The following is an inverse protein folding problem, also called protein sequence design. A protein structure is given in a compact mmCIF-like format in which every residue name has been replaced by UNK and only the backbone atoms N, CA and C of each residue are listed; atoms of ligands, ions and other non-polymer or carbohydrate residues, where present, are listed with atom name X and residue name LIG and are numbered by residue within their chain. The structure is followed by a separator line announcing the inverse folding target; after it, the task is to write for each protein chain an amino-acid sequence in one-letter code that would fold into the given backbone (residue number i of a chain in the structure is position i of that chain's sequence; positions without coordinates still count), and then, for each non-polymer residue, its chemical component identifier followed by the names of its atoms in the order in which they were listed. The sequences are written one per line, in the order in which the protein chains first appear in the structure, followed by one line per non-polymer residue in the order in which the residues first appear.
data_IF_202345239431
#
_entry.id   IF_202345239431
#
_cell.length_a   1.000
_cell.length_b   1.000
_cell.length_c   1.000
_cell.angle_alpha   90.00
_cell.angle_beta   90.00
_cell.angle_gamma   90.00
#
_symmetry.space_group_name_H-M   'P 1'
#
loop_
_entity.id
_entity.type
_entity.pdbx_description
1 polymer ?
#
# COMPACT_ATOMS: atom_id res chain seq x y z
N UNK A 1 -51.01 -11.29 26.62
CA UNK A 1 -50.60 -10.83 25.71
C UNK A 1 -49.30 -11.98 25.36
N UNK A 2 -49.05 -12.97 24.45
CA UNK A 2 -47.92 -13.79 24.27
C UNK A 2 -47.50 -13.35 23.10
N UNK A 3 -46.18 -12.57 22.82
CA UNK A 3 -45.58 -12.53 21.35
C UNK A 3 -45.14 -13.80 20.62
N UNK A 4 -45.65 -13.90 19.09
CA UNK A 4 -45.38 -14.49 18.19
C UNK A 4 -43.85 -14.99 18.37
N UNK A 5 -43.92 -16.35 18.36
CA UNK A 5 -42.61 -17.03 18.42
C UNK A 5 -41.96 -16.84 16.85
N UNK A 6 -40.88 -16.19 16.48
CA UNK A 6 -40.21 -16.13 15.35
C UNK A 6 -39.80 -17.50 15.04
N UNK A 7 -40.15 -18.46 13.58
CA UNK A 7 -39.95 -19.75 13.58
C UNK A 7 -38.53 -19.62 12.74
N UNK A 8 -37.37 -20.43 12.83
CA UNK A 8 -36.52 -20.27 12.14
C UNK A 8 -36.92 -21.11 10.75
N UNK A 9 -37.00 -20.62 9.97
CA UNK A 9 -36.73 -20.81 8.62
C UNK A 9 -35.76 -22.05 8.36
N UNK A 10 -35.74 -23.06 7.98
CA UNK A 10 -34.58 -23.79 7.63
C UNK A 10 -33.99 -23.80 5.81
N UNK A 11 -32.86 -22.92 6.20
CA UNK A 11 -32.14 -22.64 4.73
C UNK A 11 -32.34 -23.50 3.54
N UNK A 12 -33.83 -23.41 2.73
CA UNK A 12 -33.71 -24.35 1.29
C UNK A 12 -32.22 -24.42 1.22
N UNK A 13 -32.15 -25.15 -0.14
CA UNK A 13 -30.96 -24.75 -0.71
C UNK A 13 -31.46 -24.32 -2.02
N UNK A 14 -30.40 -23.58 -2.13
CA UNK A 14 -30.44 -22.20 -3.53
C UNK A 14 -30.86 -22.60 -4.90
N UNK A 15 -32.19 -22.65 -5.07
CA UNK A 15 -32.37 -22.83 -6.57
C UNK A 15 -32.44 -21.65 -7.56
N UNK A 16 -32.24 -22.25 -8.61
CA UNK A 16 -31.81 -20.96 -9.80
C UNK A 16 -32.75 -19.89 -9.89
N UNK A 17 -33.98 -19.94 -10.05
CA UNK A 17 -34.68 -18.56 -9.87
C UNK A 17 -34.04 -17.74 -8.53
N UNK A 18 -33.49 -18.14 -7.17
CA UNK A 18 -32.67 -17.37 -6.43
C UNK A 18 -31.67 -16.92 -6.69
N UNK A 19 -30.87 -17.27 -7.28
CA UNK A 19 -29.83 -16.84 -8.33
C UNK A 19 -30.26 -15.95 -9.27
N UNK A 20 -31.22 -16.02 -9.89
CA UNK A 20 -31.57 -14.92 -11.42
C UNK A 20 -30.89 -13.61 -11.15
N UNK A 21 -30.86 -13.05 -12.07
CA UNK A 21 -29.83 -12.29 -12.23
C UNK A 21 -31.21 -10.39 -11.30
N UNK A 22 -32.24 -10.91 -11.27
CA UNK A 22 -33.09 -10.20 -10.34
C UNK A 22 -33.30 -10.60 -9.02
N UNK A 23 -32.51 -11.24 -8.66
CA UNK A 23 -32.78 -11.82 -6.79
C UNK A 23 -31.86 -11.08 -6.13
N UNK A 24 -32.58 -10.39 -5.14
CA UNK A 24 -31.84 -10.16 -3.66
C UNK A 24 -30.80 -11.21 -3.56
N UNK A 25 -30.61 -12.44 -3.58
CA UNK A 25 -30.04 -13.60 -3.13
C UNK A 25 -28.52 -13.46 -4.30
N UNK A 26 -28.97 -13.20 -5.54
CA UNK A 26 -27.82 -13.36 -6.52
C UNK A 26 -27.17 -11.60 -6.13
N UNK A 27 -26.06 -11.80 -5.41
CA UNK A 27 -25.52 -10.78 -4.99
C UNK A 27 -24.26 -10.46 -6.61
N UNK A 28 -24.54 -10.01 -7.91
CA UNK A 28 -23.59 -9.58 -8.57
C UNK A 28 -23.65 -8.20 -8.03
N UNK A 29 -22.11 -7.41 -7.84
CA UNK A 29 -21.43 -6.82 -6.85
C UNK A 29 -21.60 -5.44 -7.39
N UNK A 30 -22.53 -5.29 -9.08
CA UNK A 30 -22.28 -4.27 -9.94
C UNK A 30 -23.84 -3.32 -9.38
N UNK A 31 -24.71 -3.90 -8.80
CA UNK A 31 -25.96 -3.05 -8.52
C UNK A 31 -26.68 -3.58 -7.35
N UNK A 32 -25.69 -3.36 -5.95
CA UNK A 32 -25.95 -3.81 -4.63
C UNK A 32 -26.96 -2.83 -4.24
N UNK A 33 -28.25 -3.40 -3.33
CA UNK A 33 -29.20 -2.88 -2.22
C UNK A 33 -28.72 -1.61 -1.42
N UNK A 34 -29.26 -0.63 -1.42
CA UNK A 34 -28.62 0.10 0.00
C UNK A 34 -29.14 -0.96 1.07
N UNK A 35 -27.93 -0.95 2.23
CA UNK A 35 -27.50 -1.82 2.86
C UNK A 35 -28.12 -0.98 4.16
N UNK A 36 -27.41 0.09 4.53
CA UNK A 36 -27.50 1.10 5.47
C UNK A 36 -28.34 2.36 5.36
N UNK A 37 -28.79 2.81 6.30
CA UNK A 37 -29.26 4.50 6.39
C UNK A 37 -27.69 5.17 5.93
N UNK A 38 -28.77 6.27 5.38
CA UNK A 38 -27.92 7.78 4.96
C UNK A 38 -28.41 8.54 5.90
N UNK A 39 -27.48 9.17 6.73
CA UNK A 39 -28.67 10.35 8.05
C UNK A 39 -27.58 11.13 8.13
N UNK A 40 -28.28 12.90 8.56
CA UNK A 40 -27.04 13.46 8.86
C UNK A 40 -27.54 14.36 10.39
N UNK A 41 -26.51 14.24 11.23
CA UNK A 41 -26.73 14.18 12.83
C UNK A 41 -26.67 16.00 12.78
N UNK A 42 -27.65 16.55 13.57
CA UNK A 42 -28.53 17.25 14.47
C UNK A 42 -27.01 18.04 14.93
N UNK A 43 -26.59 19.02 14.37
CA UNK A 43 -25.31 19.96 14.45
C UNK A 43 -24.08 19.92 13.85
N UNK A 44 -24.33 18.83 12.85
CA UNK A 44 -23.53 18.71 11.81
C UNK A 44 -23.32 19.94 10.87
N UNK A 45 -22.36 20.64 10.30
CA UNK A 45 -21.90 21.89 9.37
C UNK A 45 -21.98 21.00 7.99
N UNK A 46 -22.09 21.99 7.30
CA UNK A 46 -21.97 21.42 5.90
C UNK A 46 -21.48 22.32 5.14
N UNK A 47 -20.67 23.30 5.78
CA UNK A 47 -19.86 24.83 5.22
C UNK A 47 -20.20 24.85 3.52
N UNK A 48 -21.20 24.46 2.99
CA UNK A 48 -21.50 25.01 1.71
C UNK A 48 -22.65 26.15 1.79
N UNK A 49 -22.46 27.01 0.83
CA UNK A 49 -23.08 27.85 0.87
C UNK A 49 -24.20 27.66 -0.19
N UNK A 50 -25.43 28.82 -0.09
CA UNK A 50 -26.38 28.71 -0.80
C UNK A 50 -26.03 29.03 -2.44
N UNK A 51 -25.17 29.48 -2.12
CA UNK A 51 -24.63 29.15 -3.97
C UNK A 51 -23.58 28.33 -4.79
N UNK A 52 -22.86 27.66 -3.59
CA UNK A 52 -21.78 26.52 -3.68
C UNK A 52 -22.51 26.02 -5.28
N UNK A 53 -23.66 25.60 -6.07
CA UNK A 53 -23.46 25.11 -6.97
C UNK A 53 -23.11 25.60 -8.11
N UNK A 54 -23.08 27.06 -7.38
CA UNK A 54 -22.87 28.06 -9.04
C UNK A 54 -20.91 28.34 -9.01
N UNK A 55 -20.66 28.27 -7.90
CA UNK A 55 -19.44 27.97 -7.83
C UNK A 55 -18.42 27.17 -8.44
N UNK A 56 -17.31 27.06 -9.32
CA UNK A 56 -16.84 25.71 -10.11
C UNK A 56 -15.20 26.16 -9.42
N UNK A 57 -14.68 25.36 -9.99
CA UNK A 57 -13.29 25.00 -9.85
C UNK A 57 -12.38 25.20 -11.00
N UNK A 58 -11.74 26.17 -10.59
CA UNK A 58 -10.86 26.69 -11.30
C UNK A 58 -9.20 26.67 -10.97
N UNK A 59 -8.51 26.56 -12.33
CA UNK A 59 -6.94 26.62 -12.09
C UNK A 59 -5.98 27.20 -12.92
N UNK A 60 -5.11 28.09 -12.08
CA UNK A 60 -4.24 28.91 -13.10
C UNK A 60 -2.98 28.01 -13.88
N UNK A 61 -3.15 26.82 -13.59
CA UNK A 61 -2.14 26.03 -14.74
C UNK A 61 -1.98 26.40 -16.29
N UNK A 62 -3.45 26.37 -16.40
CA UNK A 62 -3.76 26.31 -17.88
C UNK A 62 -2.89 27.95 -18.44
N UNK A 63 -3.38 28.47 -17.44
CA UNK A 63 -2.91 30.18 -18.58
C UNK A 63 -0.94 30.34 -17.82
N UNK A 64 -0.40 29.84 -16.54
CA UNK A 64 0.19 29.96 -16.35
C UNK A 64 1.73 29.21 -17.20
N UNK A 65 1.19 28.38 -17.98
CA UNK A 65 1.43 27.97 -18.83
C UNK A 65 1.45 27.80 -20.16
N UNK A 66 0.70 28.67 -20.76
CA UNK A 66 0.27 29.33 -22.14
C UNK A 66 1.24 30.95 -21.76
N UNK A 67 1.23 31.02 -20.97
CA UNK A 67 2.02 32.77 -20.51
C UNK A 67 3.81 32.30 -20.30
N UNK A 68 4.31 31.41 -20.04
CA UNK A 68 5.37 30.40 -19.88
C UNK A 68 5.76 30.15 -21.41
N UNK A 69 4.91 29.65 -22.46
CA UNK A 69 5.50 29.01 -23.57
C UNK A 69 5.40 30.51 -24.51
N UNK A 70 4.50 31.76 -24.30
CA UNK A 70 4.57 32.88 -24.82
C UNK A 70 5.55 33.75 -24.66
N UNK A 71 6.02 33.93 -23.46
CA UNK A 71 7.34 34.50 -22.74
C UNK A 71 8.67 33.90 -22.64
N UNK A 72 8.65 32.36 -23.54
CA UNK A 72 9.87 31.82 -23.47
C UNK A 72 10.55 31.52 -22.28
N UNK A 73 10.13 31.85 -21.19
CA UNK A 73 10.02 31.06 -19.86
C UNK A 73 11.00 29.66 -19.72
N UNK A 74 11.66 29.70 -18.76
CA UNK A 74 12.96 27.83 -18.95
C UNK A 74 11.13 27.01 -18.86
N UNK A 75 11.69 25.91 -19.64
CA UNK A 75 10.68 24.81 -19.56
C UNK A 75 11.09 23.96 -18.10
N UNK A 76 9.97 23.25 -17.62
CA UNK A 76 10.27 22.19 -17.20
C UNK A 76 11.00 20.68 -17.47
N UNK A 77 12.04 20.27 -17.00
CA UNK A 77 12.78 19.03 -16.98
C UNK A 77 12.13 18.03 -17.71
N UNK A 78 11.21 18.10 -17.19
CA UNK A 78 9.87 16.69 -17.69
C UNK A 78 9.39 17.12 -18.75
N UNK A 79 9.96 18.15 -19.70
CA UNK A 79 10.08 18.27 -21.19
C UNK A 79 11.01 16.99 -22.09
N UNK A 80 11.61 16.99 -21.46
CA UNK A 80 12.87 16.36 -22.03
C UNK A 80 12.68 15.19 -21.89
N UNK A 81 12.67 14.04 -22.98
CA UNK A 81 12.57 12.53 -22.96
C UNK A 81 13.34 11.58 -21.92
N UNK A 82 14.65 12.08 -22.07
CA UNK A 82 15.56 11.91 -21.00
C UNK A 82 15.04 11.64 -19.65
N UNK A 83 16.14 11.36 -18.81
CA UNK A 83 16.09 11.33 -17.32
C UNK A 83 17.25 11.64 -16.60
N UNK A 84 18.14 12.07 -16.78
CA UNK A 84 19.71 12.36 -16.15
C UNK A 84 19.91 12.14 -14.93
N UNK A 85 19.39 12.07 -14.16
CA UNK A 85 19.46 11.82 -12.86
C UNK A 85 19.88 10.28 -12.10
N UNK A 86 19.45 9.57 -13.06
CA UNK A 86 19.35 7.63 -12.65
C UNK A 86 20.65 7.55 -13.22
N UNK A 87 21.48 7.04 -12.34
CA UNK A 87 22.94 6.33 -12.79
C UNK A 87 22.57 4.90 -11.48
N UNK A 88 22.75 4.09 -11.70
CA UNK A 88 23.54 3.60 -12.96
C UNK A 88 22.97 2.96 -14.07
N UNK A 89 21.06 3.23 -13.96
CA UNK A 89 20.05 2.67 -14.91
C UNK A 89 20.13 4.19 -16.14
N UNK A 90 20.14 3.88 -17.19
CA UNK A 90 19.29 4.81 -18.33
C UNK A 90 17.70 4.91 -18.28
N UNK A 91 16.92 5.75 -18.03
CA UNK A 91 15.40 6.23 -18.06
C UNK A 91 15.31 7.19 -19.00
N UNK A 92 13.85 6.36 -19.71
CA UNK A 92 13.01 7.62 -20.72
C UNK A 92 11.81 7.71 -19.97
N UNK A 93 11.37 8.85 -20.41
CA UNK A 93 9.74 9.33 -20.08
C UNK A 93 8.86 8.76 -21.20
N UNK A 94 8.05 8.01 -20.89
CA UNK A 94 6.63 7.71 -21.36
C UNK A 94 5.80 9.06 -20.96
N UNK A 95 4.98 9.66 -22.29
CA UNK A 95 4.06 10.81 -22.10
C UNK A 95 2.73 10.42 -22.72
N UNK A 96 2.21 10.39 -21.96
CA UNK A 96 0.69 10.23 -22.15
C UNK A 96 -0.09 11.85 -22.35
N UNK A 97 0.08 12.22 -24.00
CA UNK A 97 -0.33 12.95 -24.51
C UNK A 97 0.05 14.51 -23.67
N UNK A 98 0.41 14.46 -22.50
CA UNK A 98 1.05 15.83 -21.99
C UNK A 98 2.46 15.26 -21.49
N UNK A 99 3.45 16.85 -21.56
CA UNK A 99 4.64 16.38 -20.61
C UNK A 99 4.28 16.56 -19.26
N UNK A 100 3.23 16.98 -18.96
CA UNK A 100 2.98 16.99 -17.35
C UNK A 100 2.86 15.37 -16.88
N UNK A 101 2.39 14.33 -17.93
CA UNK A 101 1.58 12.97 -17.72
C UNK A 101 2.63 12.23 -18.12
N UNK A 102 3.54 11.60 -17.34
CA UNK A 102 4.29 10.70 -17.83
C UNK A 102 4.76 9.81 -16.69
N UNK A 103 5.29 8.47 -17.14
CA UNK A 103 5.98 7.61 -16.27
C UNK A 103 7.04 7.47 -16.69
N UNK A 104 7.90 7.23 -15.84
CA UNK A 104 9.64 6.68 -16.03
C UNK A 104 10.31 5.46 -16.41
N UNK A 105 10.31 4.65 -17.62
CA UNK A 105 10.52 3.55 -17.82
C UNK A 105 11.97 3.26 -18.27
N UNK A 106 12.70 2.41 -17.30
CA UNK A 106 14.19 2.22 -17.86
C UNK A 106 14.44 1.24 -19.18
N UNK A 107 14.84 1.79 -19.73
CA UNK A 107 16.30 1.36 -21.34
C UNK A 107 16.78 0.19 -20.99
N UNK A 108 17.61 0.07 -19.51
CA UNK A 108 18.44 -0.94 -19.99
C UNK A 108 17.56 -2.25 -19.05
N UNK A 109 18.08 -3.57 -19.44
CA UNK A 109 17.55 -4.62 -18.95
C UNK A 109 18.38 -5.01 -17.56
N UNK A 110 17.60 -5.12 -16.70
CA UNK A 110 18.17 -5.78 -15.25
C UNK A 110 18.47 -7.29 -15.55
N UNK A 111 19.98 -7.63 -15.66
CA UNK A 111 20.55 -9.31 -15.67
C UNK A 111 20.55 -9.10 -14.44
N UNK A 112 19.74 -10.04 -14.02
CA UNK A 112 20.16 -11.02 -12.49
C UNK A 112 20.46 -11.83 -12.58
N UNK A 113 21.68 -12.50 -11.91
CA UNK A 113 22.52 -13.48 -11.64
C UNK A 113 22.42 -14.16 -10.67
N UNK A 114 22.14 -15.67 -10.25
CA UNK A 114 22.03 -16.92 -9.38
C UNK A 114 23.13 -17.16 -9.65
N UNK A 115 23.90 -17.65 -8.30
CA UNK A 115 24.95 -18.76 -8.30
C UNK A 115 24.78 -19.44 -7.63
N UNK A 116 23.55 -20.82 -8.02
CA UNK A 116 23.28 -21.79 -7.55
C UNK A 116 22.71 -22.26 -7.97
N UNK A 117 23.22 -24.07 -8.05
CA UNK A 117 23.34 -25.32 -8.71
C UNK A 117 21.47 -25.23 -9.18
N UNK A 118 21.20 -25.59 -10.01
CA UNK A 118 19.13 -25.84 -11.25
C UNK A 118 19.26 -27.36 -10.11
N UNK A 119 18.21 -27.98 -9.29
CA UNK A 119 17.45 -29.06 -9.44
C UNK A 119 17.71 -29.46 -7.74
N UNK A 120 18.37 -28.78 -7.32
CA UNK A 120 19.29 -29.41 -6.02
C UNK A 120 18.30 -29.86 -4.71
N UNK A 121 17.18 -28.76 -5.04
CA UNK A 121 15.87 -29.03 -3.71
C UNK A 121 14.74 -28.77 -4.23
N UNK A 122 13.46 -29.38 -3.55
CA UNK A 122 12.22 -28.65 -3.70
C UNK A 122 11.64 -27.74 -3.06
N UNK A 123 10.92 -26.83 -3.51
CA UNK A 123 10.41 -25.96 -2.45
C UNK A 123 9.98 -25.85 -0.94
N UNK A 124 9.28 -26.48 -0.50
CA UNK A 124 8.92 -27.52 0.74
C UNK A 124 10.67 -27.74 1.16
N UNK A 125 11.38 -28.17 1.23
CA UNK A 125 12.87 -28.32 1.45
C UNK A 125 13.24 -27.26 1.81
N UNK A 126 13.41 -26.08 1.06
CA UNK A 126 13.50 -25.00 1.25
C UNK A 126 13.03 -23.83 2.09
N UNK A 127 11.65 -23.77 1.92
CA UNK A 127 10.70 -22.98 2.82
C UNK A 127 11.03 -23.63 4.41
N UNK A 128 11.58 -24.73 4.55
CA UNK A 128 11.46 -25.40 5.99
C UNK A 128 12.97 -24.32 6.38
N UNK A 129 14.37 -24.89 5.56
CA UNK A 129 15.52 -24.44 6.13
C UNK A 129 15.55 -22.83 6.06
N UNK A 130 14.51 -22.42 5.07
CA UNK A 130 14.07 -20.27 5.74
C UNK A 130 13.89 -20.36 7.02
N UNK A 131 12.72 -21.37 7.47
CA UNK A 131 12.36 -20.62 8.22
C UNK A 131 12.94 -21.50 9.80
N UNK A 132 13.93 -22.33 9.41
CA UNK A 132 14.64 -23.10 10.51
C UNK A 132 15.70 -21.47 11.16
N UNK A 133 16.19 -21.12 9.52
CA UNK A 133 17.47 -20.08 9.62
C UNK A 133 16.36 -18.89 10.25
N UNK A 134 15.50 -18.90 10.27
CA UNK A 134 14.74 -17.20 10.36
C UNK A 134 14.68 -17.66 12.47
N UNK A 135 14.10 -18.57 12.38
CA UNK A 135 14.21 -19.16 14.40
C UNK A 135 15.60 -19.21 14.69
N UNK A 136 16.57 -19.73 14.26
CA UNK A 136 17.85 -19.54 14.66
C UNK A 136 18.75 -18.59 14.95
N UNK A 137 18.11 -17.46 13.72
CA UNK A 137 18.60 -15.93 14.04
C UNK A 137 18.10 -15.09 15.10
N UNK A 138 16.97 -15.54 15.17
CA UNK A 138 16.27 -14.95 16.57
C UNK A 138 16.59 -15.21 17.99
N UNK A 139 17.05 -17.11 17.68
CA UNK A 139 17.84 -17.18 19.47
C UNK A 139 19.11 -16.74 19.25
N UNK A 140 19.57 -16.65 18.33
CA UNK A 140 21.11 -16.08 18.49
C UNK A 140 21.12 -14.39 19.02
N UNK A 141 19.65 -13.59 18.54
CA UNK A 141 19.94 -12.57 18.92
C UNK A 141 19.52 -12.22 20.62
N UNK A 142 18.82 -13.17 20.94
CA UNK A 142 18.47 -13.28 22.23
C UNK A 142 19.61 -13.44 23.34
N UNK A 143 20.44 -14.39 23.01
CA UNK A 143 22.23 -15.07 23.34
C UNK A 143 23.02 -13.76 23.62
N UNK A 144 22.75 -13.06 22.31
CA UNK A 144 23.71 -11.94 22.13
C UNK A 144 23.24 -10.69 22.93
N UNK A 145 22.12 -10.20 23.06
CA UNK A 145 21.54 -9.69 24.42
C UNK A 145 21.73 -10.21 25.60
N UNK A 146 21.60 -11.16 26.39
CA UNK A 146 21.96 -11.95 27.42
C UNK A 146 22.98 -11.84 27.42
N UNK A 147 24.36 -12.02 26.22
CA UNK A 147 25.40 -12.16 26.67
C UNK A 147 26.10 -10.71 27.14
N UNK A 148 25.44 -9.18 26.96
CA UNK A 148 25.53 -8.13 26.24
C UNK A 148 25.13 -7.48 27.84
N UNK A 149 24.36 -8.21 28.63
CA UNK A 149 23.91 -7.44 30.38
C UNK A 149 24.77 -8.32 31.06
N UNK A 150 25.07 -9.41 30.44
CA UNK A 150 25.80 -10.79 31.22
C UNK A 150 27.58 -9.65 31.48
N UNK A 151 27.61 -8.96 30.39
CA UNK A 151 29.40 -8.33 30.54
C UNK A 151 28.90 -7.25 31.29
N UNK A 152 27.96 -6.44 31.13
CA UNK A 152 27.97 -5.20 31.30
C UNK A 152 27.51 -5.27 32.99
N UNK A 153 26.72 -6.02 33.65
CA UNK A 153 26.90 -6.40 34.72
C UNK A 153 28.12 -6.71 35.70
N UNK A 154 28.77 -7.63 34.99
CA UNK A 154 30.39 -8.01 35.29
C UNK A 154 31.29 -6.90 35.33
N UNK A 155 31.35 -6.05 34.61
CA UNK A 155 31.57 -4.84 34.69
C UNK A 155 31.22 -3.73 35.71
N UNK A 156 30.11 -3.60 35.61
CA UNK A 156 29.40 -3.09 36.98
C UNK A 156 30.11 -3.41 38.38
N UNK A 157 30.29 -4.83 38.40
CA UNK A 157 30.35 -5.65 39.67
C UNK A 157 31.86 -5.42 40.16
N UNK A 158 32.78 -5.54 38.85
CA UNK A 158 34.12 -5.13 38.78
C UNK A 158 34.42 -3.71 39.76
N UNK A 159 33.44 -2.60 38.50
CA UNK A 159 33.79 -1.66 39.33
C UNK A 159 33.45 -0.89 40.86
N UNK A 160 32.36 -1.51 41.52
CA UNK A 160 31.72 -1.45 42.42
C UNK A 160 33.10 -2.18 43.52
N UNK A 161 34.03 -3.62 43.12
CA UNK A 161 34.33 -4.21 44.18
C UNK A 161 35.97 -3.10 44.51
N UNK A 162 36.20 -2.46 43.06
CA UNK A 162 37.36 -1.95 43.42
C UNK A 162 36.94 -0.63 44.07
N UNK A 163 35.84 0.38 44.07
CA UNK A 163 35.38 1.13 44.74
C UNK A 163 35.70 0.94 46.08
N UNK A 164 35.09 -0.64 46.68
CA UNK A 164 35.44 -0.51 48.29
C UNK A 164 36.79 -1.17 48.94
N UNK A 165 37.96 -1.26 47.82
CA UNK A 165 39.49 -1.24 48.29
C UNK A 165 40.05 -0.15 48.80
#
# INVERSE_FOLDING_TARGET
MTAPRVQEEISAPNSYSALSKGSLRAVSMENGIQYSAIYWETGHRTWLPFWASMTQKFTWKIIDDQIRRFWGFTKSITSEPFVFYSSPRTYMRQYFGDPDVHLTAPLSVKWNFAFCPTGTETFEAYDAQVQQALAANAEQQTHTEENKIRAINAIIRSSQQAESQ
#
